data_IF_942989772649
#
_entry.id   IF_942989772649
#
_cell.length_a   1.000
_cell.length_b   1.000
_cell.length_c   1.000
_cell.angle_alpha   90.00
_cell.angle_beta   90.00
_cell.angle_gamma   90.00
#
_symmetry.space_group_name_H-M   'P 1'
#
loop_
_entity.id
_entity.type
_entity.pdbx_description
1 polymer ?
#
# COMPACT_ATOMS: atom_id res chain seq x y z
N UNK A 1 57.17 -51.71 -10.69
CA UNK A 1 57.12 -50.75 -9.85
C UNK A 1 56.29 -50.69 -8.86
N UNK A 2 56.86 -50.17 -7.77
CA UNK A 2 56.71 -51.02 -5.96
C UNK A 2 55.38 -50.23 -5.70
N UNK A 3 54.50 -51.35 -4.56
CA UNK A 3 54.23 -50.85 -3.56
C UNK A 3 53.75 -49.30 -3.08
N UNK A 4 52.68 -49.46 -2.33
CA UNK A 4 52.19 -50.15 -0.79
C UNK A 4 50.84 -50.20 -0.70
N UNK A 5 49.82 -50.94 0.08
CA UNK A 5 50.38 -51.71 1.15
C UNK A 5 49.07 -51.07 2.02
N UNK A 6 48.10 -52.06 2.41
CA UNK A 6 47.04 -51.87 3.94
C UNK A 6 48.16 -51.99 5.37
N UNK A 7 47.75 -51.98 6.01
CA UNK A 7 47.20 -53.04 7.53
C UNK A 7 47.01 -52.26 8.96
N UNK A 8 45.98 -52.44 9.69
CA UNK A 8 46.03 -53.01 11.20
C UNK A 8 45.38 -51.78 11.89
N UNK A 9 43.80 -51.88 12.26
CA UNK A 9 43.28 -52.95 13.56
C UNK A 9 43.75 -52.14 14.84
N UNK A 10 42.92 -52.02 15.80
CA UNK A 10 43.17 -52.59 17.27
C UNK A 10 41.88 -51.97 17.67
N UNK A 11 41.46 -53.07 18.54
CA UNK A 11 40.13 -53.18 19.36
C UNK A 11 40.76 -52.67 20.74
N UNK A 12 39.55 -52.05 21.88
CA UNK A 12 39.82 -52.25 23.39
C UNK A 12 38.00 -52.04 24.02
N UNK A 13 38.10 -52.82 24.70
CA UNK A 13 36.66 -52.46 25.20
C UNK A 13 37.30 -51.89 27.11
N UNK A 14 36.30 -51.38 27.61
CA UNK A 14 36.34 -51.20 28.92
C UNK A 14 34.58 -50.97 29.04
N UNK A 15 34.34 -51.81 30.20
CA UNK A 15 33.21 -51.44 31.15
C UNK A 15 33.33 -50.80 32.28
N UNK A 16 32.60 -49.76 32.61
CA UNK A 16 32.41 -49.29 34.07
C UNK A 16 31.20 -49.05 34.52
N UNK A 17 30.83 -49.49 34.89
CA UNK A 17 29.42 -49.22 35.53
C UNK A 17 29.50 -48.16 36.85
N UNK A 18 28.48 -47.21 36.99
CA UNK A 18 27.67 -46.14 38.37
C UNK A 18 28.20 -44.30 38.00
N UNK A 19 27.10 -43.81 38.19
CA UNK A 19 26.37 -43.59 38.99
C UNK A 19 25.62 -42.45 38.90
N UNK A 20 24.19 -42.90 39.65
CA UNK A 20 23.14 -41.90 38.91
C UNK A 20 23.32 -40.53 39.63
N UNK A 21 22.66 -39.32 38.60
CA UNK A 21 22.57 -38.02 39.35
C UNK A 21 21.62 -37.55 39.10
N UNK A 22 20.30 -37.43 39.27
CA UNK A 22 19.16 -36.85 38.74
C UNK A 22 19.72 -35.66 38.74
N UNK A 23 19.87 -34.52 37.75
CA UNK A 23 19.65 -33.45 37.67
C UNK A 23 18.31 -33.28 36.76
N UNK A 24 17.41 -32.73 37.04
CA UNK A 24 16.09 -32.42 36.61
C UNK A 24 16.59 -30.98 36.11
N UNK A 25 16.36 -31.37 34.00
CA UNK A 25 16.51 -30.27 33.42
C UNK A 25 15.23 -29.49 33.19
N UNK A 26 14.86 -28.34 33.24
CA UNK A 26 13.73 -27.45 33.01
C UNK A 26 13.38 -28.03 31.36
N UNK A 27 12.21 -28.21 31.53
CA UNK A 27 11.65 -28.13 30.38
C UNK A 27 12.28 -27.38 29.43
N UNK A 28 12.42 -27.66 28.03
CA UNK A 28 12.47 -27.13 27.00
C UNK A 28 10.70 -26.21 26.34
N UNK A 29 10.65 -25.03 27.14
CA UNK A 29 9.82 -24.53 27.09
C UNK A 29 9.52 -24.26 24.94
N UNK A 30 8.41 -24.86 24.39
CA UNK A 30 8.20 -25.28 23.40
C UNK A 30 7.49 -23.47 22.86
N UNK A 31 8.91 -22.92 22.73
CA UNK A 31 8.47 -21.08 22.36
C UNK A 31 7.84 -21.45 20.74
N UNK A 32 6.74 -21.69 20.46
CA UNK A 32 5.69 -21.47 19.42
C UNK A 32 5.95 -19.73 19.38
N UNK A 33 7.17 -19.70 18.40
CA UNK A 33 6.82 -18.02 17.75
C UNK A 33 5.94 -18.37 16.72
N UNK A 34 5.32 -17.39 17.26
CA UNK A 34 4.18 -16.99 16.20
C UNK A 34 4.92 -15.78 15.75
N UNK A 35 4.85 -16.52 14.66
CA UNK A 35 5.52 -15.77 13.44
C UNK A 35 3.87 -15.74 12.77
N UNK A 36 3.38 -14.39 13.39
CA UNK A 36 2.10 -14.10 12.72
C UNK A 36 2.73 -13.57 10.95
N UNK A 37 2.31 -14.06 10.51
CA UNK A 37 2.79 -13.79 8.79
C UNK A 37 2.51 -12.38 8.53
N UNK A 38 3.22 -11.25 8.75
CA UNK A 38 2.59 -9.85 8.39
C UNK A 38 2.05 -10.25 6.87
N UNK A 39 0.76 -10.29 6.36
CA UNK A 39 0.20 -10.08 4.96
C UNK A 39 1.08 -9.24 4.58
N UNK A 40 2.17 -8.99 3.82
CA UNK A 40 2.94 -8.47 2.99
C UNK A 40 1.88 -8.07 2.10
N UNK A 41 1.37 -6.40 2.39
CA UNK A 41 0.75 -6.19 1.10
C UNK A 41 0.85 -4.68 0.63
N UNK A 42 0.55 -5.13 -0.94
CA UNK A 42 1.73 -4.32 -1.90
C UNK A 42 1.02 -2.88 -1.85
N UNK A 43 2.39 -2.11 -1.69
CA UNK A 43 1.80 -0.54 -1.49
C UNK A 43 2.18 -0.07 -3.59
N UNK A 44 1.46 1.16 -3.51
CA UNK A 44 1.66 1.58 -5.06
C UNK A 44 1.64 3.22 -4.44
N UNK A 45 3.21 3.60 -4.30
CA UNK A 45 3.21 5.15 -4.07
C UNK A 45 2.34 6.03 -5.33
N UNK A 46 1.76 7.16 -5.24
CA UNK A 46 1.46 7.82 -6.49
C UNK A 46 2.15 8.78 -7.05
N UNK A 47 3.36 9.31 -6.04
CA UNK A 47 4.79 10.07 -6.52
C UNK A 47 5.83 8.99 -7.07
N UNK A 48 5.87 8.03 -7.10
CA UNK A 48 6.62 7.03 -7.71
C UNK A 48 6.24 5.86 -8.61
N UNK A 49 5.25 5.24 -8.45
CA UNK A 49 4.93 3.98 -9.26
C UNK A 49 4.02 4.41 -10.32
N UNK A 50 3.25 6.03 -10.13
CA UNK A 50 2.09 5.87 -11.08
C UNK A 50 2.85 6.48 -11.95
N UNK A 51 3.52 6.40 -13.26
CA UNK A 51 3.70 6.78 -14.42
C UNK A 51 3.74 8.07 -15.56
N UNK A 52 2.34 7.60 -15.45
CA UNK A 52 1.25 8.40 -16.20
C UNK A 52 0.49 9.40 -15.42
N UNK A 53 1.21 10.36 -15.40
CA UNK A 53 0.19 11.44 -14.76
C UNK A 53 -0.75 12.32 -15.58
N UNK A 54 -1.22 11.87 -16.59
CA UNK A 54 -1.34 13.10 -17.76
C UNK A 54 -3.12 11.89 -18.19
N UNK A 55 -3.02 10.84 -17.99
CA UNK A 55 -4.55 10.04 -18.76
C UNK A 55 -5.68 10.44 -17.97
N UNK A 56 -5.64 11.79 -17.60
CA UNK A 56 -7.16 12.32 -17.78
C UNK A 56 -7.25 13.68 -18.27
N UNK A 57 -8.24 14.32 -17.80
CA UNK A 57 -8.61 15.48 -18.59
C UNK A 57 -8.19 16.82 -18.21
N UNK A 58 -7.59 16.20 -16.53
CA UNK A 58 -7.04 17.46 -16.40
C UNK A 58 -5.48 16.31 -15.84
N UNK A 59 -4.05 17.30 -16.01
CA UNK A 59 -3.02 16.31 -15.42
C UNK A 59 -2.78 16.73 -13.49
N UNK A 60 -2.25 15.49 -13.39
CA UNK A 60 -1.78 15.70 -12.54
C UNK A 60 -0.50 16.45 -11.96
N UNK A 61 -0.44 17.20 -10.72
CA UNK A 61 0.98 17.47 -9.97
C UNK A 61 1.43 17.27 -9.43
N UNK A 62 3.03 16.95 -8.75
CA UNK A 62 3.80 16.12 -7.64
C UNK A 62 3.70 17.35 -6.91
N UNK A 63 2.79 17.17 -5.59
CA UNK A 63 2.70 18.23 -4.25
C UNK A 63 4.00 17.57 -3.36
N UNK A 64 5.40 18.03 -4.15
CA UNK A 64 6.19 17.81 -3.13
C UNK A 64 6.66 18.27 -1.62
N UNK A 65 6.27 19.02 -0.79
CA UNK A 65 6.22 19.56 0.13
C UNK A 65 5.13 18.26 1.16
N UNK A 66 4.57 17.75 0.39
CA UNK A 66 3.31 16.46 1.36
C UNK A 66 3.81 15.09 0.42
N UNK A 67 4.79 14.86 -0.52
CA UNK A 67 4.59 13.91 -1.77
C UNK A 67 3.34 13.29 -1.63
N UNK A 68 2.91 13.81 -2.61
CA UNK A 68 1.27 13.44 -3.29
C UNK A 68 1.27 13.78 -4.31
N UNK A 69 0.02 13.36 -5.03
CA UNK A 69 -0.37 13.94 -6.71
C UNK A 69 -1.72 14.56 -5.94
N UNK A 70 -2.23 15.88 -7.15
CA UNK A 70 -2.53 16.99 -6.64
C UNK A 70 -3.27 17.67 -8.03
N UNK A 71 -4.61 18.26 -8.28
CA UNK A 71 -4.73 18.91 -9.39
C UNK A 71 -4.73 20.10 -9.03
N UNK A 72 -4.45 21.46 -9.81
CA UNK A 72 -3.91 22.54 -9.59
C UNK A 72 -4.95 23.53 -9.86
N UNK A 73 -6.00 23.81 -8.65
CA UNK A 73 -7.38 24.28 -8.46
C UNK A 73 -7.17 25.88 -8.94
N UNK A 74 -5.93 26.40 -8.97
CA UNK A 74 -5.92 27.98 -9.48
C UNK A 74 -6.34 27.96 -10.87
N UNK A 75 -6.68 26.77 -11.45
CA UNK A 75 -6.38 27.06 -12.95
C UNK A 75 -8.08 26.19 -13.14
N UNK A 76 -8.80 27.26 -13.30
CA UNK A 76 -10.58 26.90 -13.64
C UNK A 76 -10.66 26.27 -14.70
N UNK A 77 -9.94 25.36 -15.79
CA UNK A 77 -10.40 24.92 -16.47
C UNK A 77 -10.49 23.65 -16.16
N UNK A 78 -9.63 23.38 -14.87
CA UNK A 78 -10.03 21.98 -14.42
C UNK A 78 -11.10 21.51 -13.36
N UNK A 79 -12.26 22.92 -12.93
CA UNK A 79 -12.50 22.61 -11.61
C UNK A 79 -13.77 21.57 -11.88
N UNK A 80 -13.91 21.14 -12.87
CA UNK A 80 -15.25 19.84 -13.36
C UNK A 80 -14.48 18.66 -13.97
N UNK A 81 -13.28 18.38 -13.90
CA UNK A 81 -12.55 17.53 -14.78
C UNK A 81 -11.66 16.22 -13.77
N UNK A 82 -11.35 15.28 -14.15
CA UNK A 82 -10.46 14.36 -13.94
C UNK A 82 -9.49 14.11 -14.19
N UNK A 83 -8.49 14.16 -13.20
CA UNK A 83 -7.07 13.98 -13.15
C UNK A 83 -7.22 12.30 -13.15
N UNK A 84 -6.13 11.45 -13.70
CA UNK A 84 -5.94 10.12 -14.01
C UNK A 84 -4.37 9.59 -14.09
N UNK A 85 -3.84 8.78 -13.11
CA UNK A 85 -2.73 8.33 -12.68
C UNK A 85 -2.63 7.14 -12.64
N UNK A 86 -1.91 6.21 -14.01
CA UNK A 86 -1.83 4.91 -14.13
C UNK A 86 -0.54 3.95 -13.46
N UNK A 87 -0.64 2.88 -13.19
CA UNK A 87 0.70 2.04 -12.88
C UNK A 87 -0.20 0.38 -13.35
N UNK A 88 1.60 -0.13 -13.14
CA UNK A 88 1.21 -1.76 -13.43
C UNK A 88 0.83 -2.66 -12.66
N UNK A 89 -0.32 -3.36 -12.01
CA UNK A 89 0.04 -4.17 -11.24
C UNK A 89 0.92 -5.35 -11.04
N UNK A 90 2.00 -5.04 -10.51
CA UNK A 90 3.32 -6.00 -10.12
C UNK A 90 2.90 -7.46 -9.01
N UNK A 91 1.52 -7.39 -8.44
CA UNK A 91 1.26 -8.30 -7.43
C UNK A 91 1.02 -9.68 -7.95
N UNK A 92 0.43 -10.66 -7.63
CA UNK A 92 0.07 -11.89 -7.67
C UNK A 92 -1.45 -11.58 -7.98
N UNK A 93 -1.84 -12.87 -9.42
CA UNK A 93 -3.30 -12.50 -9.53
C UNK A 93 -4.29 -12.95 -8.26
N UNK A 94 -5.35 -12.06 -7.79
CA UNK A 94 -6.06 -12.43 -6.70
C UNK A 94 -7.31 -11.59 -6.22
N UNK A 95 -7.99 -11.38 -5.57
CA UNK A 95 -8.81 -10.52 -5.12
C UNK A 95 -8.26 -9.82 -3.93
N UNK A 96 -8.36 -8.23 -4.14
CA UNK A 96 -7.92 -7.36 -3.25
C UNK A 96 -9.09 -6.44 -2.40
N UNK A 97 -8.62 -5.82 -0.56
CA UNK A 97 -9.19 -4.83 -0.23
C UNK A 97 -8.15 -3.80 -0.97
N UNK A 98 -8.56 -3.06 -1.81
CA UNK A 98 -7.33 -1.77 -1.97
C UNK A 98 -8.02 -0.47 -1.31
N UNK A 99 -6.91 -0.31 -0.81
CA UNK A 99 -6.90 1.27 0.09
C UNK A 99 -6.12 2.71 -0.37
N UNK A 100 -7.32 3.23 -0.69
CA UNK A 100 -6.41 4.77 -0.74
C UNK A 100 -6.33 5.41 0.48
N UNK A 101 -4.94 6.01 0.30
CA UNK A 101 -4.58 7.14 1.40
C UNK A 101 -4.42 8.37 0.48
N UNK A 102 -5.67 9.40 1.01
CA UNK A 102 -6.09 10.49 0.43
C UNK A 102 -5.49 11.90 1.68
N UNK A 103 -5.50 12.99 1.31
CA UNK A 103 -5.80 14.10 2.54
C UNK A 103 -7.05 14.69 2.45
N UNK A 104 -7.52 15.10 3.28
CA UNK A 104 -8.54 16.01 3.62
C UNK A 104 -8.36 17.32 3.86
N UNK A 105 -9.45 17.83 2.81
CA UNK A 105 -8.76 19.66 3.08
C UNK A 105 -10.21 19.94 3.58
N UNK A 106 -10.00 20.66 3.98
CA UNK A 106 -11.15 21.90 4.74
C UNK A 106 -12.18 22.49 3.59
N UNK A 107 -11.59 22.58 2.07
CA UNK A 107 -12.19 23.44 1.79
C UNK A 107 -13.29 22.76 0.54
N UNK A 108 -12.96 21.38 0.65
CA UNK A 108 -13.95 20.22 0.40
C UNK A 108 -13.39 18.63 0.04
N UNK A 109 -14.51 18.13 -0.38
CA UNK A 109 -14.76 16.59 -0.35
C UNK A 109 -14.56 16.24 -2.17
N UNK A 110 -13.08 15.84 -1.77
CA UNK A 110 -12.26 15.58 -2.99
C UNK A 110 -13.26 13.79 -3.57
N UNK A 111 -13.29 13.48 -4.34
CA UNK A 111 -13.64 12.21 -5.08
C UNK A 111 -13.01 11.29 -5.62
N UNK A 112 -12.85 10.02 -5.67
CA UNK A 112 -11.76 9.26 -5.97
C UNK A 112 -12.46 8.12 -6.70
N UNK A 113 -11.69 7.89 -7.57
CA UNK A 113 -12.09 6.35 -8.77
C UNK A 113 -10.55 5.62 -8.78
N UNK A 114 -11.64 4.08 -8.83
CA UNK A 114 -10.42 3.19 -8.71
C UNK A 114 -10.60 2.65 -10.34
N UNK A 115 -10.28 2.42 -11.28
CA UNK A 115 -9.96 1.30 -12.56
C UNK A 115 -9.01 0.24 -12.60
N UNK A 116 -9.19 -0.84 -13.19
CA UNK A 116 -8.76 -1.90 -12.79
C UNK A 116 -9.02 -2.07 -15.11
N UNK A 117 -7.79 -2.32 -15.72
CA UNK A 117 -7.39 -2.37 -16.75
C UNK A 117 -9.04 -1.68 -17.77
N UNK A 118 -9.07 -0.62 -17.21
CA UNK A 118 -10.41 0.54 -18.32
C UNK A 118 -11.73 0.68 -17.85
N UNK A 119 -11.52 -0.37 -16.43
CA UNK A 119 -13.20 -0.55 -16.41
C UNK A 119 -13.38 0.04 -14.41
N UNK A 120 -13.93 0.47 -14.94
CA UNK A 120 -14.49 1.73 -13.45
C UNK A 120 -15.13 0.28 -12.38
N UNK A 121 -14.02 0.47 -11.15
CA UNK A 121 -14.62 -0.59 -9.94
C UNK A 121 -15.41 0.28 -9.01
N UNK A 122 -15.08 1.42 -8.75
CA UNK A 122 -15.99 2.20 -7.76
C UNK A 122 -15.65 3.39 -7.52
N UNK A 123 -16.25 4.22 -6.95
CA UNK A 123 -15.74 5.59 -6.59
C UNK A 123 -16.17 5.74 -4.99
N UNK A 124 -15.27 6.52 -4.78
CA UNK A 124 -15.26 6.94 -2.68
C UNK A 124 -15.06 8.61 -2.79
N UNK A 125 -15.87 9.35 -2.35
CA UNK A 125 -15.64 10.41 -1.32
C UNK A 125 -14.64 10.86 -0.16
N UNK A 126 -14.19 11.88 0.13
CA UNK A 126 -13.49 12.37 1.24
C UNK A 126 -14.95 12.45 2.42
N UNK A 127 -13.96 12.11 3.63
CA UNK A 127 -15.31 12.83 4.65
C UNK A 127 -14.99 14.34 4.65
N UNK A 128 -15.97 15.52 4.89
CA UNK A 128 -16.25 16.60 5.24
C UNK A 128 -15.44 16.79 6.73
N UNK A 129 -14.37 17.94 6.54
CA UNK A 129 -13.33 18.05 7.98
C UNK A 129 -13.53 19.25 8.27
N UNK A 130 -13.24 20.24 9.37
CA UNK A 130 -13.00 20.76 10.21
C UNK A 130 -11.52 21.60 9.77
N UNK A 131 -10.80 22.80 10.32
CA UNK A 131 -9.83 23.08 10.16
C UNK A 131 -8.79 22.41 11.08
N UNK A 132 -8.97 21.99 12.06
CA UNK A 132 -8.19 20.66 12.79
C UNK A 132 -8.01 19.65 11.80
N UNK A 133 -8.97 18.85 10.89
CA UNK A 133 -8.63 17.83 9.93
C UNK A 133 -8.04 18.34 8.85
N UNK A 134 -7.67 19.86 8.42
CA UNK A 134 -7.18 20.21 7.00
C UNK A 134 -5.82 19.64 7.11
N UNK A 135 -5.76 18.97 5.65
CA UNK A 135 -3.99 18.26 5.44
C UNK A 135 -4.34 17.05 6.17
N UNK A 136 -4.77 16.26 6.93
CA UNK A 136 -4.60 15.09 7.35
C UNK A 136 -4.79 14.13 6.43
N UNK A 137 -4.50 12.64 6.37
CA UNK A 137 -4.83 11.47 5.87
C UNK A 137 -6.12 11.13 5.82
N UNK A 138 -6.90 10.95 4.91
CA UNK A 138 -7.92 10.17 5.14
C UNK A 138 -7.64 8.52 4.25
N UNK A 139 -8.29 7.60 4.49
CA UNK A 139 -8.36 6.02 4.28
C UNK A 139 -9.83 5.88 3.82
N UNK A 140 -10.01 4.87 2.64
CA UNK A 140 -11.32 4.68 2.10
C UNK A 140 -10.61 3.57 1.25
N UNK A 141 -11.77 2.32 1.18
CA UNK A 141 -11.55 0.80 1.03
C UNK A 141 -12.65 0.55 -0.32
N UNK A 142 -12.12 0.10 -0.99
CA UNK A 142 -12.65 -0.44 -2.40
C UNK A 142 -12.55 -2.44 -1.99
N UNK A 143 -13.50 -3.06 -1.54
CA UNK A 143 -14.10 -4.41 -1.19
C UNK A 143 -13.51 -5.48 -2.18
N UNK A 144 -12.87 -6.53 -2.23
CA UNK A 144 -12.99 -7.33 -2.78
C UNK A 144 -12.82 -7.35 -4.49
N UNK A 145 -11.93 -6.31 -4.47
CA UNK A 145 -11.28 -6.03 -5.97
C UNK A 145 -10.52 -7.05 -6.55
N UNK A 146 -11.12 -7.90 -8.01
CA UNK A 146 -10.17 -8.61 -8.77
C UNK A 146 -9.28 -8.08 -9.28
N UNK A 147 -8.37 -8.73 -9.33
CA UNK A 147 -7.05 -8.09 -10.48
C UNK A 147 -6.07 -8.82 -10.43
N UNK A 148 -5.38 -8.90 -12.09
CA UNK A 148 -4.50 -9.67 -12.24
C UNK A 148 -2.75 -9.03 -12.63
N UNK A 149 -2.19 -9.99 -12.28
CA UNK A 149 -0.66 -9.44 -12.85
C UNK A 149 -0.41 -9.26 -14.09
N UNK A 150 -0.10 -7.68 -14.38
CA UNK A 150 0.17 -7.00 -15.46
C UNK A 150 -0.82 -6.20 -16.13
N UNK A 151 -2.54 -6.53 -15.24
CA UNK A 151 -3.11 -5.35 -15.74
C UNK A 151 -2.50 -3.89 -15.22
N UNK A 152 -3.51 -2.78 -15.75
CA UNK A 152 -3.37 -1.58 -15.56
C UNK A 152 -4.13 -1.00 -14.29
N UNK A 153 -3.40 -0.33 -13.31
CA UNK A 153 -4.57 0.02 -12.09
C UNK A 153 -4.52 1.74 -12.45
N UNK A 154 -5.71 1.69 -12.16
CA UNK A 154 -5.85 3.31 -12.18
C UNK A 154 -6.09 4.24 -11.35
N UNK A 155 -6.32 5.50 -10.78
CA UNK A 155 -6.61 6.54 -9.84
C UNK A 155 -7.12 7.42 -10.69
N UNK A 156 -8.39 7.91 -10.40
CA UNK A 156 -9.06 9.36 -10.76
C UNK A 156 -8.98 9.96 -9.47
N UNK A 157 -8.60 11.41 -9.90
CA UNK A 157 -9.54 12.17 -8.43
C UNK A 157 -10.11 13.39 -9.26
N UNK A 158 -10.67 14.28 -8.66
CA UNK A 158 -11.41 15.68 -9.10
C UNK A 158 -10.85 17.00 -7.82
N UNK A 159 -11.15 18.41 -8.38
CA UNK A 159 -11.61 19.14 -7.74
C UNK A 159 -12.67 19.59 -7.19
N UNK A 160 -13.09 20.03 -5.98
CA UNK A 160 -14.16 20.03 -5.06
C UNK A 160 -14.10 21.40 -4.20
N UNK A 161 -15.18 22.13 -4.42
CA UNK A 161 -15.39 22.84 -3.14
C UNK A 161 -16.87 22.58 -2.54
N UNK A 162 -16.61 22.50 -1.13
CA UNK A 162 -17.96 22.80 -0.26
C UNK A 162 -18.35 24.06 -0.10
N UNK A 163 -17.97 25.23 -0.80
CA UNK A 163 -18.73 26.39 -1.13
C UNK A 163 -18.67 27.07 0.06
N UNK A 164 -18.15 26.71 1.43
CA UNK A 164 -18.09 27.75 2.75
C UNK A 164 -16.85 28.42 2.78
N UNK A 165 -15.83 28.08 2.66
CA UNK A 165 -14.31 28.67 2.46
C UNK A 165 -14.51 30.10 1.62
N UNK A 166 -15.12 31.03 2.06
CA UNK A 166 -14.50 32.25 1.04
C UNK A 166 -13.47 32.70 0.43
N UNK A 167 -13.16 32.68 -0.57
CA UNK A 167 -11.43 33.34 -1.62
C UNK A 167 -12.09 34.55 -2.30
N UNK A 168 -11.72 35.94 -2.21
CA UNK A 168 -12.27 36.47 -3.72
C UNK A 168 -13.47 36.92 -3.65
N UNK A 169 -13.96 36.53 -4.61
CA UNK A 169 -15.23 36.65 -5.34
C UNK A 169 -16.08 35.13 -5.64
N UNK A 170 -15.15 34.13 -5.15
CA UNK A 170 -15.50 32.46 -5.05
C UNK A 170 -15.26 31.79 -3.88
N UNK A 171 -15.21 30.26 -3.73
CA UNK A 171 -14.71 29.84 -2.78
C UNK A 171 -13.54 29.01 -2.64
N UNK A 172 -13.08 28.89 -1.86
CA UNK A 172 -11.89 28.02 -2.07
C UNK A 172 -12.01 26.19 -2.55
N UNK A 173 -10.79 25.76 -3.14
CA UNK A 173 -11.36 24.22 -3.82
C UNK A 173 -10.02 23.55 -3.30
N UNK A 174 -10.31 22.03 -2.58
CA UNK A 174 -10.21 20.95 -2.36
C UNK A 174 -9.26 20.64 -3.79
N UNK A 175 -7.95 19.55 -4.04
CA UNK A 175 -7.13 19.40 -4.69
C UNK A 175 -7.41 18.31 -5.29
N UNK A 176 -7.96 17.06 -4.72
CA UNK A 176 -8.20 15.53 -4.67
C UNK A 176 -6.61 15.08 -4.69
N UNK A 177 -6.02 15.73 -3.53
CA UNK A 177 -4.99 15.01 -2.89
C UNK A 177 -4.57 13.54 -2.23
N UNK A 178 -3.77 12.66 -3.18
CA UNK A 178 -3.76 11.34 -2.50
C UNK A 178 -2.51 10.78 -2.73
N UNK A 179 -1.85 10.15 -1.66
CA UNK A 179 -0.36 9.97 -1.76
C UNK A 179 -0.32 8.11 -1.90
N UNK A 180 -1.37 7.50 -2.15
CA UNK A 180 -0.89 5.92 -2.32
C UNK A 180 -1.88 4.99 -2.53
N UNK A 181 -1.75 3.60 -2.68
CA UNK A 181 -2.85 2.69 -2.99
C UNK A 181 -2.27 1.39 -2.25
N UNK A 182 -2.94 0.77 -1.70
CA UNK A 182 -2.36 -0.70 -0.99
C UNK A 182 -3.40 -1.81 -0.79
N UNK A 183 -3.53 -2.61 -1.74
CA UNK A 183 -3.52 -3.78 -1.73
C UNK A 183 -3.50 -4.75 -0.74
N UNK A 184 -4.45 -5.60 -0.11
CA UNK A 184 -4.64 -6.39 1.01
C UNK A 184 -5.43 -7.41 0.47
N UNK A 185 -4.47 -8.74 1.07
CA UNK A 185 -5.81 -9.76 0.41
C UNK A 185 -6.68 -9.58 1.32
N UNK A 186 -7.61 -10.04 0.65
CA UNK A 186 -9.07 -10.12 1.18
C UNK A 186 -9.50 -10.95 2.15
N UNK A 187 -10.11 -10.60 3.05
CA UNK A 187 -10.54 -11.86 4.22
C UNK A 187 -11.35 -12.95 3.65
#
# INVERSE_FOLDING_TARGET
MTFESLVRIATCAVSLVLLACLIIAPSVADDHENNEAESDGLSYVGIKDFTDLKAGEAPYYIDKWRDVLAINAGNVKFRDKWARATAEFTGADGTYDVVITTIGEYDGECTYRLYVDGELIGELQNDAVDKSGDMKPQTHVWEGVSVKQGQTIGVESNLHTNGKIPEGDGTAWARGRWEKVDFKAAE
#
